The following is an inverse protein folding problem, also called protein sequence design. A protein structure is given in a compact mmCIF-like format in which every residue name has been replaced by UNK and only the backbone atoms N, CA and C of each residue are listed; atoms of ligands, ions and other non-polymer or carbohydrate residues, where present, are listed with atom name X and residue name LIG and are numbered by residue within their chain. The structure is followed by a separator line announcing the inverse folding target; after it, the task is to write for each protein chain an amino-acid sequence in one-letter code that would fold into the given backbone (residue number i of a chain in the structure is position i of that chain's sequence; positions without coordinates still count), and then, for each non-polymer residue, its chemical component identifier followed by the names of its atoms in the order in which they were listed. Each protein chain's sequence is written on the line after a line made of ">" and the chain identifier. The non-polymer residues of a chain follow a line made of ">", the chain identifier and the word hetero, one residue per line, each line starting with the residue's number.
data_IF_177464524327
#
_entry.id   IF_177464524327
#
_cell.length_a   1.000
_cell.length_b   1.000
_cell.length_c   1.000
_cell.angle_alpha   90.00
_cell.angle_beta   90.00
_cell.angle_gamma   90.00
#
_symmetry.space_group_name_H-M   'P 1'
#
loop_
_entity.id
_entity.type
_entity.pdbx_description
1 polymer ?
#
# COMPACT_ATOMS: atom_id res chain seq x y z
N UNK A 1 9.06 21.72 -27.24
CA UNK A 1 7.67 20.30 -27.60
C UNK A 1 7.93 19.48 -26.15
N UNK A 2 6.83 18.61 -25.68
CA UNK A 2 6.30 18.11 -24.18
C UNK A 2 7.79 16.42 -25.58
N UNK A 3 8.08 16.34 -23.84
CA UNK A 3 9.22 14.91 -25.17
C UNK A 3 8.08 13.50 -24.86
N UNK A 4 7.99 12.90 -25.77
CA UNK A 4 7.20 11.81 -25.58
C UNK A 4 7.17 10.94 -24.06
N UNK A 5 6.46 10.46 -23.59
CA UNK A 5 6.23 10.02 -22.55
C UNK A 5 6.81 8.41 -22.46
N UNK A 6 7.91 7.99 -21.62
CA UNK A 6 8.35 7.01 -21.82
C UNK A 6 8.63 6.83 -20.02
N UNK A 7 9.02 5.04 -19.50
CA UNK A 7 9.46 4.47 -18.50
C UNK A 7 10.46 5.69 -17.47
N UNK A 8 11.31 5.98 -18.56
CA UNK A 8 12.74 6.58 -17.95
C UNK A 8 12.58 8.10 -18.34
N UNK A 9 11.62 8.85 -18.94
CA UNK A 9 11.46 10.17 -19.17
C UNK A 9 11.63 10.99 -18.11
N UNK A 10 11.17 10.37 -16.54
CA UNK A 10 11.47 11.47 -15.39
C UNK A 10 13.02 11.63 -15.02
N UNK A 11 13.79 10.31 -15.71
CA UNK A 11 15.52 10.64 -15.57
C UNK A 11 16.00 12.10 -15.99
N UNK A 12 14.94 13.01 -16.51
CA UNK A 12 15.60 14.21 -17.66
C UNK A 12 14.76 15.62 -16.74
N UNK A 13 14.00 14.87 -15.67
CA UNK A 13 13.43 16.14 -14.82
C UNK A 13 14.10 16.44 -13.75
N UNK A 14 13.97 17.53 -13.43
CA UNK A 14 13.94 17.74 -11.90
C UNK A 14 13.76 17.22 -11.25
N UNK A 15 14.38 16.89 -9.93
CA UNK A 15 14.34 15.71 -9.14
C UNK A 15 13.99 15.60 -7.67
N UNK A 16 13.43 15.85 -6.68
CA UNK A 16 13.58 16.16 -5.60
C UNK A 16 13.49 14.97 -4.33
N UNK A 17 14.58 14.33 -3.18
CA UNK A 17 13.96 13.54 -2.26
C UNK A 17 14.87 12.43 -2.42
N UNK A 18 15.49 12.47 -3.11
CA UNK A 18 16.39 10.92 -4.31
C UNK A 18 17.75 10.95 -2.75
N UNK A 19 17.91 9.54 -2.76
CA UNK A 19 19.31 9.21 -2.26
C UNK A 19 20.65 9.70 -3.33
N UNK A 20 21.94 9.91 -2.75
CA UNK A 20 22.56 9.76 -3.30
C UNK A 20 23.16 8.30 -3.06
N UNK A 21 23.29 7.54 -3.99
CA UNK A 21 23.94 6.56 -4.31
C UNK A 21 24.98 6.17 -4.45
N UNK A 22 26.26 5.50 -3.66
CA UNK A 22 27.67 5.91 -3.80
C UNK A 22 28.59 4.93 -5.19
N UNK A 23 27.66 4.05 -5.82
CA UNK A 23 28.05 3.34 -7.08
C UNK A 23 26.58 3.17 -8.19
N UNK A 24 26.85 4.32 -8.87
CA UNK A 24 25.68 4.10 -10.33
C UNK A 24 25.41 2.61 -10.59
N UNK A 25 26.67 2.27 -11.19
CA UNK A 25 26.42 0.62 -11.72
C UNK A 25 26.18 -0.23 -11.17
N UNK A 26 26.54 -0.21 -9.75
CA UNK A 26 25.93 -0.89 -8.96
C UNK A 26 23.63 -1.18 -8.89
N UNK A 27 23.70 0.50 -8.47
CA UNK A 27 22.11 0.59 -8.93
C UNK A 27 21.57 0.09 -10.07
N UNK A 28 23.01 0.57 -11.29
CA UNK A 28 21.76 -0.17 -12.35
C UNK A 28 21.81 -1.29 -13.15
N UNK A 29 22.34 -2.37 -11.85
CA UNK A 29 21.99 -3.92 -12.13
C UNK A 29 21.28 -4.22 -11.11
N UNK A 30 20.89 -3.29 -10.30
CA UNK A 30 19.78 -3.86 -9.01
C UNK A 30 18.28 -3.56 -9.69
N UNK A 31 18.78 -2.03 -10.61
CA UNK A 31 17.28 -1.58 -11.42
C UNK A 31 17.11 -3.06 -12.71
N UNK A 32 18.45 -3.43 -13.00
CA UNK A 32 17.66 -4.32 -14.51
C UNK A 32 17.21 -5.31 -13.50
N UNK A 33 17.76 -5.83 -12.51
CA UNK A 33 17.33 -7.13 -12.09
C UNK A 33 15.61 -6.86 -11.34
N UNK A 34 15.63 -5.99 -10.70
CA UNK A 34 14.26 -5.72 -10.55
C UNK A 34 13.45 -5.64 -11.89
N UNK A 35 13.43 -4.92 -12.86
CA UNK A 35 12.35 -5.44 -14.03
C UNK A 35 12.14 -6.01 -14.91
N UNK A 36 13.45 -7.51 -14.20
CA UNK A 36 13.17 -8.88 -14.95
C UNK A 36 12.01 -9.74 -14.10
N UNK A 37 11.72 -9.14 -12.47
CA UNK A 37 10.87 -9.70 -11.65
C UNK A 37 9.81 -9.48 -11.84
N UNK A 38 8.75 -10.51 -11.35
CA UNK A 38 7.29 -10.12 -11.58
C UNK A 38 6.65 -8.85 -11.07
N UNK A 39 5.29 -8.52 -11.23
CA UNK A 39 4.83 -7.27 -10.78
C UNK A 39 4.12 -7.37 -9.59
N UNK A 40 3.62 -6.85 -8.81
CA UNK A 40 3.38 -6.99 -7.58
C UNK A 40 1.76 -7.17 -8.06
N UNK A 41 1.30 -6.35 -8.93
CA UNK A 41 0.03 -6.70 -8.95
C UNK A 41 -0.04 -6.20 -10.78
N UNK A 42 -1.29 -6.98 -11.39
CA UNK A 42 -1.77 -7.00 -12.59
C UNK A 42 -2.66 -5.62 -13.42
N UNK A 43 -2.21 -5.33 -14.11
CA UNK A 43 -2.93 -3.87 -15.27
C UNK A 43 -4.68 -4.15 -14.56
N UNK A 44 -5.48 -5.35 -14.70
CA UNK A 44 -6.49 -5.19 -14.95
C UNK A 44 -6.73 -4.80 -13.45
N UNK A 45 -6.69 -5.56 -12.55
CA UNK A 45 -6.90 -4.93 -10.88
C UNK A 45 -6.46 -3.58 -11.02
N UNK A 46 -5.49 -2.73 -11.28
CA UNK A 46 -5.58 -1.23 -11.72
C UNK A 46 -6.79 -0.58 -12.10
N UNK A 47 -7.42 -1.29 -13.26
CA UNK A 47 -7.96 -0.45 -13.75
C UNK A 47 -9.50 -1.35 -13.02
N UNK A 48 -9.68 -1.74 -12.55
CA UNK A 48 -11.06 -2.28 -11.29
C UNK A 48 -11.34 -0.83 -10.48
N UNK A 49 -9.90 -0.94 -10.05
CA UNK A 49 -9.66 0.13 -8.62
C UNK A 49 -10.22 1.44 -9.57
N UNK A 50 -9.77 1.80 -10.46
CA UNK A 50 -10.08 2.67 -11.56
C UNK A 50 -11.55 2.96 -11.65
N UNK A 51 -12.24 1.54 -12.16
CA UNK A 51 -13.68 2.05 -12.05
C UNK A 51 -14.13 2.07 -10.16
N UNK A 52 -14.08 1.39 -9.34
CA UNK A 52 -14.58 2.02 -8.32
C UNK A 52 -13.87 3.09 -7.71
N UNK A 53 -12.77 3.81 -7.85
CA UNK A 53 -13.03 5.25 -7.54
C UNK A 53 -13.93 6.04 -8.47
N UNK A 54 -14.12 5.95 -9.76
CA UNK A 54 -15.36 6.47 -10.15
C UNK A 54 -16.74 6.19 -9.97
N UNK A 55 -16.60 5.58 -8.81
CA UNK A 55 -17.76 5.19 -7.87
C UNK A 55 -18.16 6.48 -7.23
N UNK A 56 -16.48 6.34 -6.20
CA UNK A 56 -16.37 7.07 -5.12
C UNK A 56 -16.70 8.88 -5.44
N UNK A 57 -16.27 9.14 -7.20
CA UNK A 57 -16.35 10.33 -7.39
C UNK A 57 -17.69 10.58 -7.92
N UNK A 58 -18.58 9.78 -8.15
CA UNK A 58 -19.96 9.95 -8.26
C UNK A 58 -20.97 9.90 -7.18
N UNK A 59 -20.21 9.83 -6.01
CA UNK A 59 -20.84 9.82 -4.56
C UNK A 59 -21.63 8.23 -4.18
N UNK A 60 -21.09 7.44 -4.78
CA UNK A 60 -21.99 6.25 -4.99
C UNK A 60 -20.63 5.05 -3.95
N UNK A 61 -19.84 5.37 -3.65
CA UNK A 61 -18.82 4.46 -2.40
C UNK A 61 -18.05 5.84 -1.99
N UNK A 62 -17.26 4.85 -0.71
CA UNK A 62 -16.35 5.55 -0.13
C UNK A 62 -15.44 5.36 0.03
N UNK A 63 -14.09 6.07 -0.46
CA UNK A 63 -12.82 5.15 0.01
C UNK A 63 -12.13 5.71 1.65
N UNK A 64 -11.84 3.90 1.43
CA UNK A 64 -10.50 4.29 2.88
C UNK A 64 -9.76 3.81 2.43
N UNK A 65 -8.81 4.79 2.94
CA UNK A 65 -6.70 4.56 2.34
C UNK A 65 -6.44 4.60 4.15
N UNK A 66 -5.66 3.64 4.31
CA UNK A 66 -4.84 3.30 5.54
C UNK A 66 -3.55 2.05 5.51
N UNK A 67 -2.68 2.32 6.38
CA UNK A 67 -2.01 1.54 6.85
C UNK A 67 -0.50 2.18 7.89
N UNK A 68 0.46 2.02 7.74
CA UNK A 68 1.77 2.65 8.18
C UNK A 68 2.25 3.49 7.39
N UNK A 69 2.99 4.07 8.15
CA UNK A 69 3.40 5.33 8.18
C UNK A 69 4.67 5.43 7.02
N UNK A 70 5.31 4.46 7.56
CA UNK A 70 6.48 3.50 6.30
C UNK A 70 6.79 2.34 7.34
N UNK A 71 6.23 0.91 6.27
CA UNK A 71 6.97 -0.09 6.75
C UNK A 71 8.60 -0.53 6.88
N UNK A 72 8.54 -1.41 7.86
CA UNK A 72 9.98 -1.55 8.17
C UNK A 72 10.09 -3.27 8.19
N UNK A 73 11.51 -3.35 7.27
CA UNK A 73 11.96 -5.07 7.12
C UNK A 73 12.34 -5.28 8.66
N UNK A 74 12.42 -4.58 9.88
CA UNK A 74 12.72 -5.05 10.91
C UNK A 74 10.82 -5.56 11.24
N UNK A 75 9.71 -4.89 11.14
CA UNK A 75 8.95 -5.22 11.59
C UNK A 75 8.19 -5.85 10.69
N UNK A 76 8.79 -7.04 10.07
CA UNK A 76 7.96 -7.85 8.99
C UNK A 76 7.65 -8.92 9.24
N UNK A 77 6.26 -8.91 10.48
CA UNK A 77 5.39 -10.42 10.34
C UNK A 77 4.09 -10.39 10.00
N UNK A 78 3.78 -11.77 9.70
CA UNK A 78 2.47 -11.77 9.69
C UNK A 78 1.17 -11.51 10.70
N UNK A 79 1.40 -11.36 11.59
CA UNK A 79 0.81 -10.72 12.86
C UNK A 79 0.60 -8.93 12.86
N UNK A 80 1.55 -8.79 12.36
CA UNK A 80 1.27 -7.23 12.27
C UNK A 80 0.47 -6.93 10.87
N UNK A 81 1.07 -7.58 9.60
CA UNK A 81 -0.14 -7.19 8.38
C UNK A 81 -1.38 -8.20 8.98
N UNK A 82 -2.00 -8.97 9.74
CA UNK A 82 -3.01 -9.41 9.64
C UNK A 82 -3.48 -8.39 11.15
N UNK A 83 -3.03 -7.78 11.60
CA UNK A 83 -3.95 -7.13 12.70
C UNK A 83 -4.25 -5.67 11.98
N UNK A 84 -3.13 -4.72 11.48
CA UNK A 84 -3.42 -3.71 10.55
C UNK A 84 -4.58 -3.80 9.20
N UNK A 85 -4.82 -5.52 8.90
CA UNK A 85 -5.71 -5.44 7.99
C UNK A 85 -7.16 -6.02 8.45
N UNK A 86 -6.78 -6.13 9.92
CA UNK A 86 -7.84 -6.32 10.87
C UNK A 86 -8.83 -5.21 10.81
N UNK A 87 -7.93 -3.88 11.15
CA UNK A 87 -7.90 -2.78 11.54
C UNK A 87 -8.95 -1.71 10.22
N UNK A 88 -8.44 -2.60 9.31
CA UNK A 88 -8.97 -1.71 7.94
C UNK A 88 -10.41 -2.32 8.04
N UNK A 89 -10.66 -3.66 7.92
CA UNK A 89 -12.21 -4.25 7.82
C UNK A 89 -13.17 -4.30 8.85
N UNK A 90 -12.86 -3.50 9.87
CA UNK A 90 -13.52 -3.28 11.27
C UNK A 90 -14.13 -1.83 11.26
N UNK A 91 -12.97 -0.76 10.32
CA UNK A 91 -13.47 0.05 9.99
C UNK A 91 -14.52 0.09 8.49
N UNK A 92 -13.99 -0.46 7.51
CA UNK A 92 -14.39 -0.69 6.28
C UNK A 92 -16.53 -1.24 6.56
N UNK A 93 -16.65 -1.69 7.53
CA UNK A 93 -17.78 -2.49 7.98
C UNK A 93 -18.55 -1.72 8.76
N UNK A 94 -18.01 -1.13 9.62
CA UNK A 94 -18.79 -0.15 10.67
C UNK A 94 -18.92 0.94 9.10
N UNK A 95 -18.33 1.58 8.79
CA UNK A 95 -18.87 2.56 7.65
C UNK A 95 -19.95 1.87 6.58
N UNK A 96 -19.54 0.68 5.58
CA UNK A 96 -20.65 0.07 5.08
C UNK A 96 -22.44 0.18 5.73
N UNK A 97 -22.23 -0.70 6.84
CA UNK A 97 -23.32 -0.58 7.79
C UNK A 97 -23.98 0.78 8.08
N UNK A 98 -23.11 1.19 8.29
CA UNK A 98 -23.91 2.55 9.29
C UNK A 98 -24.50 3.53 8.06
N UNK A 99 -23.51 3.79 6.98
CA UNK A 99 -23.47 4.60 6.05
C UNK A 99 -24.53 3.88 4.71
N UNK A 100 -24.78 2.58 4.92
CA UNK A 100 -25.59 1.82 3.42
C UNK A 100 -24.71 1.99 2.22
N UNK A 101 -23.12 2.46 2.45
CA UNK A 101 -22.72 2.70 1.70
C UNK A 101 -21.35 1.40 1.09
N UNK A 102 -21.09 1.28 -0.20
CA UNK A 102 -19.90 0.61 -0.53
C UNK A 102 -18.86 1.36 0.29
N UNK A 103 -17.59 0.28 0.62
CA UNK A 103 -15.96 0.78 0.86
C UNK A 103 -15.34 0.32 0.05
N UNK A 104 -14.39 1.43 -0.91
CA UNK A 104 -13.27 0.75 -1.51
C UNK A 104 -12.22 0.67 -0.48
N UNK A 105 -11.73 -0.16 -0.58
CA UNK A 105 -10.30 -0.91 0.48
C UNK A 105 -8.89 -0.47 0.48
N UNK A 106 -8.19 0.75 0.29
CA UNK A 106 -6.67 0.92 -0.08
C UNK A 106 -5.98 0.48 1.40
N UNK A 107 -4.84 -0.51 1.42
CA UNK A 107 -3.93 -0.60 2.09
C UNK A 107 -2.82 0.51 1.82
N UNK A 108 -2.19 0.57 2.72
CA UNK A 108 -0.62 1.47 2.71
C UNK A 108 0.17 0.69 3.32
N UNK A 109 0.34 -0.65 2.40
CA UNK A 109 0.61 -1.82 2.53
C UNK A 109 2.15 -2.64 0.91
N UNK A 110 2.83 -3.17 1.47
CA UNK A 110 3.27 -3.82 0.18
C UNK A 110 3.95 -2.91 -0.48
N UNK A 111 4.82 -1.61 -0.03
CA UNK A 111 5.62 -0.90 -0.87
C UNK A 111 5.79 0.80 -0.40
N UNK A 112 5.08 0.60 1.08
CA UNK A 112 5.51 1.96 1.79
C UNK A 112 6.37 1.95 2.74
N UNK A 113 8.03 1.86 2.12
CA UNK A 113 8.84 1.79 2.63
C UNK A 113 9.52 3.24 2.66
N UNK A 114 9.49 4.13 1.36
CA UNK A 114 10.13 5.19 1.04
C UNK A 114 9.61 6.49 1.90
N UNK A 115 10.43 7.28 2.82
CA UNK A 115 9.86 8.16 3.29
C UNK A 115 10.86 9.73 3.00
N UNK A 116 9.53 10.88 2.73
CA UNK A 116 10.25 12.47 2.47
C UNK A 116 11.02 12.90 3.47
N UNK A 117 11.99 13.67 3.25
CA UNK A 117 12.47 14.20 4.66
C UNK A 117 12.62 15.86 4.47
N UNK A 118 11.94 16.47 5.76
CA UNK A 118 12.44 17.91 5.80
C UNK A 118 14.12 18.51 5.15
N UNK A 119 15.04 17.57 5.77
CA UNK A 119 16.36 17.61 5.67
C UNK A 119 17.12 16.71 5.09
N UNK A 120 18.28 16.77 4.22
CA UNK A 120 19.02 15.56 3.76
C UNK A 120 19.75 15.29 4.58
N UNK A 121 20.14 16.05 5.78
CA UNK A 121 20.76 15.46 6.77
C UNK A 121 20.25 14.93 8.13
N UNK A 122 20.80 14.63 8.90
CA UNK A 122 20.37 14.73 10.85
C UNK A 122 22.11 14.81 10.97
N UNK A 123 21.53 15.89 12.26
CA UNK A 123 22.58 16.16 12.98
C UNK A 123 22.47 15.21 14.69
N UNK A 124 23.21 14.73 15.27
CA UNK A 124 23.13 14.25 16.63
C UNK A 124 24.07 14.48 17.21
N UNK A 125 24.23 15.00 18.24
CA UNK A 125 25.80 15.05 19.36
C UNK A 125 26.78 15.58 18.47
N UNK A 126 26.41 16.57 17.32
CA UNK A 126 27.21 17.06 16.15
C UNK A 126 28.17 16.33 15.53
N UNK A 127 27.56 14.98 15.18
CA UNK A 127 27.77 14.23 14.13
C UNK A 127 26.75 14.70 13.14
N UNK A 128 27.31 14.57 12.15
CA UNK A 128 25.85 14.87 10.68
C UNK A 128 26.31 13.95 10.02
N UNK A 129 24.86 13.15 9.63
CA UNK A 129 24.95 12.05 8.87
C UNK A 129 23.82 12.15 7.63
N UNK A 130 23.60 11.96 6.58
CA UNK A 130 22.44 11.34 5.75
C UNK A 130 21.10 11.05 6.23
N UNK A 131 20.21 11.45 5.84
CA UNK A 131 18.95 11.55 6.92
C UNK A 131 18.43 9.75 6.34
N UNK A 132 17.39 9.45 7.68
CA UNK A 132 17.28 7.61 6.93
C UNK A 132 15.92 8.28 6.22
N UNK A 133 16.19 7.76 5.21
CA UNK A 133 15.08 7.93 3.80
C UNK A 133 13.78 6.45 3.46
N UNK A 134 14.07 5.72 4.60
CA UNK A 134 13.28 4.62 4.56
C UNK A 134 13.77 3.50 4.49
N UNK A 135 13.56 2.26 4.50
CA UNK A 135 14.57 1.34 4.67
C UNK A 135 15.02 0.38 3.22
N UNK A 136 13.77 0.66 2.29
CA UNK A 136 14.39 0.77 0.95
C UNK A 136 15.43 1.90 0.50
N UNK A 137 15.99 2.34 1.01
CA UNK A 137 16.99 3.55 0.28
C UNK A 137 18.30 3.29 1.70
N UNK A 138 18.04 3.44 3.12
CA UNK A 138 19.39 2.81 4.22
C UNK A 138 18.73 2.57 5.45
N UNK A 139 19.35 2.18 6.16
CA UNK A 139 19.15 2.08 7.78
C UNK A 139 19.00 2.97 8.82
N UNK A 140 18.00 2.50 9.66
CA UNK A 140 17.19 3.88 10.80
C UNK A 140 18.74 4.03 11.61
N UNK A 141 19.71 3.23 12.24
CA UNK A 141 20.75 3.23 12.52
C UNK A 141 21.45 4.71 12.60
N UNK A 142 21.71 5.57 13.81
CA UNK A 142 22.67 6.48 13.43
C UNK A 142 24.25 6.24 13.60
N UNK A 143 24.98 5.97 12.32
CA UNK A 143 26.00 5.04 12.37
C UNK A 143 26.18 5.49 10.50
N UNK A 144 27.65 5.50 9.76
CA UNK A 144 27.61 5.59 8.76
C UNK A 144 27.66 4.46 7.80
N UNK A 145 27.39 3.52 8.19
CA UNK A 145 27.36 1.75 7.57
C UNK A 145 25.97 1.93 7.15
N UNK A 146 25.24 2.44 8.03
CA UNK A 146 23.48 2.34 7.88
C UNK A 146 22.60 3.96 7.24
N UNK A 147 23.69 4.61 7.12
CA UNK A 147 23.06 5.79 6.70
C UNK A 147 23.44 6.11 5.13
N UNK A 148 24.39 5.18 4.90
CA UNK A 148 24.99 4.88 2.82
C UNK A 148 23.64 4.54 2.07
N UNK A 149 23.08 5.11 1.57
CA UNK A 149 22.15 4.38 0.60
C UNK A 149 22.96 3.09 0.18
N UNK A 150 22.17 1.78 -0.09
CA UNK A 150 21.94 0.46 -0.29
C UNK A 150 21.72 0.43 -1.42
N UNK A 151 21.89 0.14 -3.02
CA UNK A 151 20.96 -0.56 -3.61
C UNK A 151 20.11 -2.18 -3.88
N UNK A 152 20.69 -2.49 -3.10
CA UNK A 152 20.23 -4.09 -2.78
C UNK A 152 19.08 -3.87 -1.72
N UNK A 153 18.93 -2.91 -0.84
CA UNK A 153 17.84 -2.49 -0.37
C UNK A 153 16.51 -2.75 -1.79
N UNK A 154 16.40 -1.74 -2.11
CA UNK A 154 15.72 -2.38 -3.48
C UNK A 154 15.07 -3.34 -3.51
N UNK A 155 16.05 -4.91 -3.94
CA UNK A 155 15.65 -6.71 -3.78
C UNK A 155 14.45 -6.68 -2.51
N UNK A 156 15.43 -6.39 -1.47
CA UNK A 156 14.84 -6.69 0.28
C UNK A 156 13.14 -6.14 -0.03
N UNK A 157 12.87 -4.54 -0.30
CA UNK A 157 11.74 -4.20 -0.77
C UNK A 157 11.20 -5.06 -1.04
N UNK A 158 10.98 -5.18 -2.15
CA UNK A 158 10.32 -5.92 -3.53
C UNK A 158 9.84 -7.31 -2.76
N UNK A 159 11.02 -8.45 -2.12
CA UNK A 159 10.59 -9.28 -1.20
C UNK A 159 9.97 -9.40 -0.23
N UNK A 160 10.15 -8.24 0.28
CA UNK A 160 8.77 -8.33 1.52
C UNK A 160 7.71 -7.36 0.88
N UNK A 161 7.43 -6.83 -0.34
CA UNK A 161 6.27 -6.13 -0.85
C UNK A 161 5.32 -7.76 -1.36
N UNK A 162 6.48 -8.25 -2.10
CA UNK A 162 5.41 -9.50 -2.78
C UNK A 162 5.05 -10.31 -1.60
N UNK A 163 5.95 -10.89 -0.74
CA UNK A 163 5.26 -11.89 0.82
C UNK A 163 4.35 -10.99 1.42
N UNK A 164 3.81 -9.70 1.81
CA UNK A 164 2.90 -8.58 2.18
C UNK A 164 1.81 -9.31 1.43
N UNK A 165 1.77 -8.86 0.35
CA UNK A 165 0.39 -8.77 -0.74
C UNK A 165 0.31 -9.85 -1.09
N UNK A 166 0.40 -10.96 -0.82
CA UNK A 166 0.46 -12.89 -0.98
C UNK A 166 -0.66 -12.79 0.68
N UNK A 167 -0.17 -12.37 1.64
CA UNK A 167 -0.36 -12.82 2.34
C UNK A 167 -2.21 -11.97 2.34
N UNK A 168 -1.91 -10.62 2.33
CA UNK A 168 -3.45 -10.06 2.05
C UNK A 168 -4.07 -10.32 1.54
N UNK A 169 -3.58 -10.88 -0.08
CA UNK A 169 -4.46 -11.87 -0.68
C UNK A 169 -4.89 -12.67 -0.44
N UNK A 170 -4.42 -13.57 0.20
CA UNK A 170 -4.52 -14.68 1.10
C UNK A 170 -5.93 -14.45 2.01
N UNK A 171 -6.16 -13.48 2.98
CA UNK A 171 -6.81 -13.01 3.83
C UNK A 171 -8.18 -12.49 3.29
N UNK A 172 -8.39 -11.79 2.17
CA UNK A 172 -8.82 -10.81 1.19
C UNK A 172 -9.71 -12.29 0.88
N UNK A 173 -9.31 -13.38 0.32
CA UNK A 173 -9.71 -14.38 -0.41
C UNK A 173 -9.88 -15.27 0.15
N UNK A 174 -9.82 -15.28 1.19
CA UNK A 174 -9.57 -16.99 1.78
C UNK A 174 -10.51 -17.26 2.88
N UNK A 175 -11.40 -16.64 3.29
CA UNK A 175 -12.19 -16.36 4.22
C UNK A 175 -12.03 -15.64 5.56
N UNK A 176 -10.68 -15.15 5.63
CA UNK A 176 -10.83 -13.99 6.82
C UNK A 176 -11.52 -12.76 6.69
N UNK A 177 -11.68 -12.21 5.39
CA UNK A 177 -12.32 -11.31 5.13
C UNK A 177 -14.23 -11.30 5.11
N UNK A 178 -14.66 -12.71 5.51
CA UNK A 178 -16.00 -13.38 5.84
C UNK A 178 -16.45 -12.10 6.60
N UNK A 179 -17.75 -11.73 6.24
CA UNK A 179 -18.97 -11.11 7.06
C UNK A 179 -19.43 -11.90 8.69
N UNK A 180 -19.39 -13.11 8.21
CA UNK A 180 -19.52 -13.88 9.35
C UNK A 180 -18.25 -13.91 10.19
N UNK A 181 -17.48 -13.52 10.52
CA UNK A 181 -15.85 -13.15 11.10
C UNK A 181 -16.11 -11.87 11.81
N UNK A 182 -17.08 -11.07 11.77
CA UNK A 182 -16.98 -9.49 12.25
C UNK A 182 -16.29 -9.78 13.56
N UNK A 183 -17.32 -10.59 14.15
CA UNK A 183 -17.00 -10.60 15.91
C UNK A 183 -15.05 -10.82 16.24
N UNK A 184 -14.49 -11.55 15.19
CA UNK A 184 -13.08 -12.02 15.19
C UNK A 184 -11.75 -11.06 14.76
N UNK A 185 -12.67 -9.48 14.31
CA UNK A 185 -11.80 -8.71 13.90
C UNK A 185 -11.55 -7.50 15.23
N UNK A 186 -12.85 -7.66 15.77
CA UNK A 186 -12.35 -7.26 16.84
C UNK A 186 -10.90 -7.11 17.82
N UNK A 187 -10.29 -6.33 18.28
CA UNK A 187 -9.06 -6.43 18.56
C UNK A 187 -9.46 -6.61 20.63
N UNK A 188 -8.33 -7.15 20.74
CA UNK A 188 -8.78 -7.16 22.52
C UNK A 188 -8.93 -5.68 23.10
N UNK A 189 -7.94 -5.03 23.00
CA UNK A 189 -8.16 -3.50 23.69
C UNK A 189 -9.34 -2.83 23.45
N UNK A 190 -10.19 -3.26 22.26
CA UNK A 190 -11.16 -2.62 22.29
C UNK A 190 -12.18 -3.03 23.17
N UNK A 191 -12.21 -4.38 24.26
CA UNK A 191 -12.98 -5.15 24.94
C UNK A 191 -13.02 -3.94 26.70
N UNK A 192 -12.37 -3.18 26.74
CA UNK A 192 -12.16 -2.31 27.99
C UNK A 192 -12.66 -0.94 27.49
N UNK A 193 -13.37 -0.42 26.26
CA UNK A 193 -14.03 0.37 26.17
C UNK A 193 -14.99 1.01 26.19
N UNK A 194 -16.09 2.34 26.21
CA UNK A 194 -17.44 2.63 25.65
C UNK A 194 -18.10 2.75 24.40
N UNK A 195 -16.61 2.13 23.48
CA UNK A 195 -16.39 2.03 22.04
C UNK A 195 -17.33 0.72 21.81
N UNK A 196 -16.66 -0.20 22.82
CA UNK A 196 -16.88 -1.81 22.42
C UNK A 196 -18.35 -2.27 22.68
N UNK A 197 -18.97 -1.23 23.04
CA UNK A 197 -20.54 -1.81 23.57
C UNK A 197 -21.31 -1.82 21.64
N UNK A 198 -20.80 0.06 21.22
CA UNK A 198 -21.58 0.00 20.09
C UNK A 198 -21.27 -0.97 19.11
N UNK A 199 -19.45 -1.15 19.28
CA UNK A 199 -19.19 -2.24 18.07
C UNK A 199 -19.84 -3.40 18.24
N UNK A 200 -19.98 -4.03 19.54
CA UNK A 200 -20.61 -4.82 19.44
C UNK A 200 -22.30 -5.23 18.94
N UNK A 201 -22.96 -4.12 19.61
CA UNK A 201 -24.38 -3.73 18.90
C UNK A 201 -24.82 -3.74 17.48
N UNK A 202 -23.14 -2.72 16.65
CA UNK A 202 -23.41 -2.85 15.44
C UNK A 202 -22.86 -4.27 14.85
N UNK A 203 -21.94 -5.25 15.60
CA UNK A 203 -21.85 -6.35 15.33
C UNK A 203 -23.00 -7.68 15.37
N UNK A 204 -23.75 -7.43 16.50
CA UNK A 204 -24.88 -8.34 16.17
C UNK A 204 -25.92 -7.99 15.28
N UNK A 205 -26.06 -6.47 15.01
CA UNK A 205 -27.11 -6.07 13.78
C UNK A 205 -27.01 -6.48 12.44
N UNK A 206 -25.43 -6.87 12.31
CA UNK A 206 -24.78 -7.52 11.46
C UNK A 206 -25.41 -8.38 10.76
N UNK A 207 -25.01 -9.86 12.04
CA UNK A 207 -25.22 -11.08 12.67
C UNK A 207 -27.22 -11.54 11.92
N UNK A 208 -27.82 -10.87 11.87
CA UNK A 208 -29.29 -10.27 12.45
C UNK A 208 -29.16 -10.45 11.07
N UNK A 209 -28.40 -9.19 9.94
CA UNK A 209 -28.88 -9.34 9.07
C UNK A 209 -28.64 -10.03 7.70
N UNK A 210 -27.43 -10.71 8.46
CA UNK A 210 -26.73 -11.91 7.73
C UNK A 210 -27.55 -13.35 7.87
N UNK A 211 -28.29 -13.14 8.97
CA UNK A 211 -29.30 -14.28 9.30
C UNK A 211 -30.54 -13.96 8.52
N UNK A 212 -30.87 -12.65 8.40
CA UNK A 212 -32.26 -12.74 7.68
C UNK A 212 -31.98 -12.89 6.20
N UNK A 213 -30.94 -12.61 5.39
CA UNK A 213 -30.29 -12.97 3.84
C UNK A 213 -30.26 -14.27 4.03
N UNK A 214 -30.02 -15.15 4.71
CA UNK A 214 -29.98 -16.62 4.83
C UNK A 214 -31.21 -17.26 4.63
N UNK A 215 -32.14 -16.06 5.52
CA UNK A 215 -33.20 -17.05 5.33
C UNK A 215 -34.25 -16.52 4.22
N UNK A 216 -33.28 -15.61 3.26
CA UNK A 216 -34.29 -15.22 1.94
C UNK A 216 -33.55 -16.21 0.75
N UNK A 217 -32.40 -17.16 1.47
CA UNK A 217 -31.55 -18.04 0.13
C UNK A 217 -30.60 -17.31 -0.37
N UNK A 218 -29.64 -16.02 0.36
CA UNK A 218 -28.77 -15.45 -0.24
C UNK A 218 -27.74 -15.16 0.54
N UNK A 219 -27.15 -16.33 1.12
CA UNK A 219 -26.08 -17.07 2.04
C UNK A 219 -25.12 -17.66 1.09
N UNK A 220 -25.41 -17.51 0.70
CA UNK A 220 -24.19 -18.68 -0.62
C UNK A 220 -23.36 -17.62 -1.41
N UNK A 221 -23.82 -16.34 -1.50
CA UNK A 221 -23.10 -15.09 -2.32
C UNK A 221 -21.21 -14.79 -1.84
N UNK A 222 -20.87 -15.66 -2.99
CA UNK A 222 -19.41 -14.80 -2.49
C UNK A 222 -18.78 -13.61 -1.92
N UNK A 223 -19.55 -12.39 -1.99
CA UNK A 223 -19.40 -11.42 -2.06
C UNK A 223 -19.59 -10.66 -0.56
N UNK A 224 -19.98 -11.73 0.46
CA UNK A 224 -19.82 -12.26 1.37
C UNK A 224 -18.62 -12.87 2.05
N UNK A 225 -18.16 -13.47 1.84
CA UNK A 225 -17.03 -14.65 2.31
C UNK A 225 -15.94 -13.64 1.47
N UNK A 226 -15.56 -13.06 0.92
CA UNK A 226 -14.51 -12.07 -0.11
C UNK A 226 -14.64 -10.76 0.29
N UNK A 227 -13.61 -9.86 -0.02
CA UNK A 227 -13.66 -8.55 -0.10
C UNK A 227 -12.35 -8.42 -1.41
N UNK A 228 -12.04 -7.27 -1.83
CA UNK A 228 -11.61 -6.67 -2.52
C UNK A 228 -10.85 -6.02 -1.80
N UNK A 229 -9.46 -5.48 -1.80
CA UNK A 229 -8.20 -4.87 -1.45
C UNK A 229 -7.15 -4.34 -2.13
N UNK A 230 -7.17 -3.56 -1.87
CA UNK A 230 -5.91 -2.43 -2.54
C UNK A 230 -4.88 -2.02 -2.19
N UNK A 231 -3.83 -2.02 -3.09
CA UNK A 231 -2.46 -1.48 -2.25
C UNK A 231 -1.78 -0.11 -2.96
N UNK A 232 -1.39 0.85 -1.82
CA UNK A 232 -0.81 1.75 -2.50
C UNK A 232 0.41 2.51 -1.96
N UNK A 233 1.28 3.21 -2.48
CA UNK A 233 2.49 3.99 -1.20
C UNK A 233 2.40 5.04 -2.21
N UNK A 234 3.81 5.74 -2.10
CA UNK A 234 3.52 6.99 -2.23
C UNK A 234 4.86 6.61 -3.48
N UNK A 235 4.63 6.88 -4.29
CA UNK A 235 5.67 7.10 -5.58
C UNK A 235 6.83 7.80 -5.73
N UNK A 236 7.68 7.56 -4.55
CA UNK A 236 8.85 8.83 -4.18
C UNK A 236 10.33 7.99 -4.96
N UNK A 237 10.60 6.71 -5.11
CA UNK A 237 11.76 6.25 -5.53
C UNK A 237 11.64 5.76 -7.06
N UNK A 238 12.09 6.82 -7.58
CA UNK A 238 11.49 6.27 -9.34
C UNK A 238 12.80 5.57 -9.51
N UNK A 239 13.46 5.07 -9.28
CA UNK A 239 14.23 4.02 -9.55
C UNK A 239 13.37 2.43 -9.14
N UNK A 240 13.14 2.05 -8.30
CA UNK A 240 12.18 1.44 -7.94
C UNK A 240 10.52 1.29 -8.69
N UNK A 241 10.43 2.45 -8.99
CA UNK A 241 8.55 2.53 -9.71
C UNK A 241 9.16 2.18 -11.12
N UNK A 242 10.05 2.56 -11.61
CA UNK A 242 10.67 2.54 -13.02
C UNK A 242 10.64 0.95 -13.46
N UNK A 243 11.26 0.07 -12.65
CA UNK A 243 11.41 -1.20 -12.88
C UNK A 243 10.50 -1.98 -12.67
N UNK A 244 8.93 -1.71 -12.49
CA UNK A 244 7.75 -1.94 -11.85
C UNK A 244 6.90 -1.30 -13.05
N UNK A 245 7.03 -0.42 -13.69
CA UNK A 245 6.04 0.14 -15.09
C UNK A 245 6.35 -1.15 -16.34
N UNK A 246 5.20 -1.61 -16.37
CA UNK A 246 5.02 -2.62 -18.01
C UNK A 246 4.02 -2.29 -18.30
N UNK A 247 4.05 -3.09 -19.63
CA UNK A 247 2.97 -2.96 -20.59
C UNK A 247 1.92 -3.93 -20.42
N UNK A 248 0.77 -3.22 -20.77
CA UNK A 248 -0.45 -4.14 -20.18
C UNK A 248 -0.89 -5.53 -21.92
N UNK A 249 -0.68 -6.24 -21.98
CA UNK A 249 -1.05 -7.13 -22.90
C UNK A 249 -2.11 -7.18 -23.50
N UNK A 250 -2.93 -6.36 -22.95
CA UNK A 250 -4.31 -6.30 -23.41
C UNK A 250 -4.71 -5.34 -23.83
N UNK A 251 -4.17 -4.11 -23.67
CA UNK A 251 -4.75 -2.64 -23.60
C UNK A 251 -3.05 -2.15 -24.72
N UNK A 252 -2.19 -2.89 -24.22
CA UNK A 252 -0.50 -1.77 -24.85
C UNK A 252 -0.50 -0.19 -23.65
N UNK A 253 -1.45 0.12 -22.96
CA UNK A 253 -1.02 1.03 -21.87
C UNK A 253 -0.25 0.68 -21.02
N UNK A 254 1.02 1.23 -20.67
CA UNK A 254 1.57 1.70 -18.96
C UNK A 254 0.95 1.42 -17.70
N UNK A 255 1.16 0.68 -17.49
CA UNK A 255 1.19 0.36 -15.74
C UNK A 255 2.09 0.52 -14.86
N UNK A 256 2.18 1.46 -14.00
CA UNK A 256 3.16 0.54 -12.45
C UNK A 256 2.38 -0.03 -11.70
N UNK A 257 3.21 -1.69 -11.91
CA UNK A 257 2.55 -2.62 -11.28
C UNK A 257 3.21 -3.07 -10.48
N UNK A 258 3.97 -1.68 -9.21
CA UNK A 258 4.55 -1.65 -7.99
C UNK A 258 3.40 -1.82 -6.87
N UNK A 259 2.13 -0.94 -7.25
CA UNK A 259 1.00 -1.42 -6.37
C UNK A 259 -0.10 -0.83 -7.08
N UNK A 260 -1.41 -0.95 -7.00
CA UNK A 260 -2.83 -0.47 -7.27
C UNK A 260 -3.00 0.77 -7.91
N UNK A 261 -2.72 1.36 -6.59
CA UNK A 261 -2.67 3.24 -7.50
C UNK A 261 -1.00 3.96 -6.20
N UNK A 262 -0.86 4.93 -6.72
CA UNK A 262 0.40 5.41 -6.65
C UNK A 262 -0.09 7.05 -6.02
N UNK A 263 0.48 7.58 -5.15
CA UNK A 263 0.37 8.85 -5.02
C UNK A 263 1.45 9.68 -4.98
N UNK A 264 1.78 11.37 -5.42
CA UNK A 264 2.65 11.83 -5.35
C UNK A 264 2.85 12.87 -4.18
N UNK A 265 4.01 12.72 -3.34
CA UNK A 265 3.58 13.45 -2.05
C UNK A 265 3.72 15.27 -2.59
N UNK A 266 3.56 15.74 -0.70
CA UNK A 266 3.49 17.13 -0.76
C UNK A 266 4.94 17.86 -1.39
N UNK A 267 5.93 16.98 -0.84
CA UNK A 267 7.35 17.74 -1.37
C UNK A 267 7.68 17.40 -3.06
N UNK A 268 6.88 16.88 -3.57
CA UNK A 268 7.64 15.48 -5.00
C UNK A 268 6.34 16.02 -6.28
N UNK A 269 5.39 16.91 -5.42
CA UNK A 269 4.34 17.60 -6.44
C UNK A 269 5.04 18.53 -7.56
N UNK A 270 6.03 19.34 -7.68
CA UNK A 270 6.19 20.06 -8.77
C UNK A 270 5.53 19.52 -10.00
N UNK A 271 5.37 20.96 -10.70
CA UNK A 271 4.54 20.64 -12.21
C UNK A 271 5.48 20.34 -13.04
N UNK A 272 6.83 20.49 -13.09
CA UNK A 272 7.79 20.43 -13.77
C UNK A 272 8.94 19.24 -13.72
N UNK A 273 8.36 18.55 -12.11
CA UNK A 273 9.21 17.47 -11.59
C UNK A 273 9.31 16.31 -11.97
N UNK A 274 10.00 15.36 -11.79
CA UNK A 274 10.19 13.76 -12.30
C UNK A 274 8.97 13.58 -11.71
N UNK A 275 8.71 13.32 -10.60
CA UNK A 275 7.18 12.60 -9.59
C UNK A 275 5.55 12.87 -10.34
#
# INVERSE_FOLDING_TARGET
>A
MSQPWSPDSWRALPIQQQPHYPDAEHLHRVEQTLASYPPLVFAGEARELRRQFAEVTQGRAFLLQGGDCAESFMEFSAAKIRDTFKVLLQMAIVMTFAAGCPVVKVGRMAGQFAKPRSANDEIIDGVTLPAYRGDIVNGIGFDEKSRVPDPERLLQAYNQSTATLNLLRAFAQGGFADLHQVHKWNLDFIANSALAEKYSQLAGRIDETLAFMRACGMDSSPQLRETSFFTAHEALLLNYEEAFVRRDSLTNDYYDCSAHMLWIGDRTRQLDGAH
#
